data_IF_114049991014
#
_entry.id   IF_114049991014
#
_cell.length_a   1.000
_cell.length_b   1.000
_cell.length_c   1.000
_cell.angle_alpha   90.00
_cell.angle_beta   90.00
_cell.angle_gamma   90.00
#
_symmetry.space_group_name_H-M   'P 1'
#
loop_
_entity.id
_entity.type
_entity.pdbx_description
1 polymer ?
#
# COMPACT_ATOMS: atom_id res chain seq x y z
N UNK A 1 -25.68 12.26 -18.11
CA UNK A 1 -24.67 11.18 -18.40
C UNK A 1 -23.38 11.75 -18.06
N UNK A 2 -23.00 10.90 -17.04
CA UNK A 2 -21.50 11.77 -16.85
C UNK A 2 -20.60 10.98 -15.56
N UNK A 3 -20.12 10.46 -15.61
CA UNK A 3 -19.59 8.70 -14.60
C UNK A 3 -19.57 8.82 -13.18
N UNK A 4 -20.06 8.17 -12.42
CA UNK A 4 -19.58 8.13 -11.34
C UNK A 4 -18.41 6.99 -11.06
N UNK A 5 -17.21 8.26 -11.27
CA UNK A 5 -15.69 7.07 -11.24
C UNK A 5 -15.11 7.51 -10.54
N UNK A 6 -15.13 6.94 -8.91
CA UNK A 6 -13.53 7.22 -8.15
C UNK A 6 -13.29 8.15 -7.72
N UNK A 7 -13.53 9.02 -6.93
CA UNK A 7 -12.94 9.77 -6.18
C UNK A 7 -11.85 9.36 -5.17
N UNK A 8 -12.25 7.81 -4.74
CA UNK A 8 -11.10 7.29 -3.98
C UNK A 8 -10.30 6.65 -4.18
N UNK A 9 -9.88 6.40 -5.31
CA UNK A 9 -8.48 5.94 -5.99
C UNK A 9 -6.98 7.09 -5.90
N UNK A 10 -7.33 8.34 -5.99
CA UNK A 10 -6.52 9.42 -5.89
C UNK A 10 -6.27 9.74 -4.39
N UNK A 11 -7.11 9.36 -3.16
CA UNK A 11 -7.21 9.11 -1.74
C UNK A 11 -5.94 8.27 -1.23
N UNK A 12 -6.23 7.09 -2.12
CA UNK A 12 -5.50 5.63 -1.41
C UNK A 12 -4.41 5.72 -2.09
N UNK A 13 -3.90 6.37 -3.28
CA UNK A 13 -2.74 6.55 -3.71
C UNK A 13 -1.70 7.65 -2.58
N UNK A 14 -2.17 8.50 -2.74
CA UNK A 14 -1.74 9.40 -1.04
C UNK A 14 -1.56 8.95 0.20
N UNK A 15 -2.60 8.10 0.51
CA UNK A 15 -2.51 7.31 2.05
C UNK A 15 -0.85 6.71 1.92
N UNK A 16 -0.85 5.92 1.13
CA UNK A 16 0.13 4.47 0.80
C UNK A 16 1.66 5.44 1.00
N UNK A 17 1.81 6.61 -0.27
CA UNK A 17 2.48 7.51 0.27
C UNK A 17 2.93 8.02 1.13
N UNK A 18 1.98 8.20 2.35
CA UNK A 18 2.18 8.73 3.60
C UNK A 18 2.70 7.41 4.62
N UNK A 19 2.19 6.59 4.39
CA UNK A 19 2.77 5.44 5.62
C UNK A 19 3.80 5.19 4.84
N UNK A 20 4.46 5.01 3.48
CA UNK A 20 5.47 4.56 3.01
C UNK A 20 6.95 5.81 3.84
N UNK A 21 6.31 6.81 3.66
CA UNK A 21 7.39 7.75 4.29
C UNK A 21 7.38 7.65 5.76
N UNK A 22 5.99 7.33 6.36
CA UNK A 22 6.52 7.13 7.76
C UNK A 22 6.92 5.72 8.34
N UNK A 23 7.03 4.77 7.76
CA UNK A 23 7.72 3.01 7.49
C UNK A 23 6.67 2.31 8.23
N UNK A 24 5.77 2.93 7.91
CA UNK A 24 4.09 2.14 8.37
C UNK A 24 3.62 1.29 6.98
N UNK A 25 4.10 1.08 5.98
CA UNK A 25 4.17 0.14 4.76
C UNK A 25 5.20 -0.01 4.12
N UNK A 26 5.59 -1.14 4.03
CA UNK A 26 6.70 -1.39 2.82
C UNK A 26 7.12 -0.79 1.53
N UNK A 27 8.65 -0.31 1.68
CA UNK A 27 8.99 0.48 0.34
C UNK A 27 9.01 -0.06 -0.94
N UNK A 28 8.72 0.79 -1.73
CA UNK A 28 8.84 0.27 -2.90
C UNK A 28 10.12 -0.13 -3.70
N UNK A 29 10.17 -0.83 -4.00
CA UNK A 29 11.83 -1.70 -4.86
C UNK A 29 11.35 -1.46 -6.79
N UNK A 30 12.27 -1.55 -7.19
CA UNK A 30 12.66 -1.19 -8.50
C UNK A 30 12.68 -2.42 -9.46
N UNK A 31 11.16 -2.78 -10.23
CA UNK A 31 11.42 -4.13 -10.41
C UNK A 31 11.97 -3.87 -12.28
N UNK A 32 12.02 -3.03 -13.07
CA UNK A 32 12.03 -2.45 -14.04
C UNK A 32 12.49 -1.03 -14.65
N UNK A 33 12.58 -1.15 -15.88
CA UNK A 33 12.94 0.13 -16.18
C UNK A 33 11.62 1.22 -16.17
N UNK A 34 11.35 2.03 -15.56
CA UNK A 34 10.01 2.92 -15.04
C UNK A 34 9.50 2.20 -14.13
N UNK A 35 9.90 1.06 -13.82
CA UNK A 35 8.53 0.05 -12.67
C UNK A 35 9.16 0.22 -11.69
N UNK A 36 8.11 0.39 -10.28
CA UNK A 36 8.46 -0.06 -9.14
C UNK A 36 7.29 -0.82 -8.54
N UNK A 37 7.64 -1.78 -7.51
CA UNK A 37 6.29 -2.78 -7.19
C UNK A 37 7.07 -2.78 -5.61
N UNK A 38 6.35 -3.72 -5.10
CA UNK A 38 6.50 -4.41 -3.63
C UNK A 38 6.81 -5.08 -3.71
N UNK A 39 7.86 -5.46 -2.59
CA UNK A 39 8.20 -7.23 -2.49
C UNK A 39 7.35 -8.13 -1.79
N UNK A 40 6.76 -9.36 -2.35
CA UNK A 40 5.58 -9.98 -1.86
C UNK A 40 6.15 -9.97 -0.54
N UNK A 41 6.74 -10.85 -0.20
CA UNK A 41 6.90 -10.72 1.74
C UNK A 41 6.81 -9.84 2.50
N UNK A 42 7.26 -8.52 1.96
CA UNK A 42 6.97 -7.43 2.86
C UNK A 42 5.58 -6.67 2.62
N UNK A 43 4.75 -7.17 1.94
CA UNK A 43 3.26 -6.75 1.99
C UNK A 43 2.23 -7.96 2.52
N UNK A 44 3.07 -9.12 2.70
CA UNK A 44 2.77 -10.37 3.90
C UNK A 44 2.89 -10.01 5.08
N UNK A 45 4.28 -9.69 5.47
CA UNK A 45 4.34 -9.22 6.73
C UNK A 45 3.60 -8.09 6.82
N UNK A 46 3.69 -7.35 6.23
CA UNK A 46 2.72 -5.76 6.70
C UNK A 46 1.42 -6.27 7.39
N UNK A 47 0.77 -7.18 6.19
CA UNK A 47 -0.79 -7.53 6.21
C UNK A 47 -0.75 -8.31 7.45
N UNK A 48 0.16 -9.57 7.91
CA UNK A 48 0.17 -9.93 9.11
C UNK A 48 0.06 -9.44 10.27
N UNK A 49 0.99 -8.27 9.72
CA UNK A 49 1.18 -7.02 11.30
C UNK A 49 -0.35 -6.41 11.49
N UNK A 50 -0.93 -6.44 10.86
CA UNK A 50 -2.14 -5.42 10.80
C UNK A 50 -3.66 -6.28 11.10
N UNK A 51 -3.23 -7.81 11.17
CA UNK A 51 -4.24 -8.83 11.81
C UNK A 51 -3.88 -8.34 13.54
N UNK A 52 -5.33 -7.44 14.16
CA UNK A 52 -5.29 -7.95 15.41
C UNK A 52 -5.03 -9.52 15.65
N UNK A 53 -3.96 -9.80 16.93
CA UNK A 53 -4.03 -11.01 17.29
C UNK A 53 -5.22 -11.10 18.04
N UNK A 54 -6.30 -11.95 17.72
CA UNK A 54 -8.07 -12.29 18.13
C UNK A 54 -7.11 -13.38 18.70
N UNK A 55 -6.99 -13.23 19.91
CA UNK A 55 -6.66 -14.06 21.66
C UNK A 55 -5.99 -13.06 22.57
N UNK A 56 -6.68 -12.49 23.03
CA UNK A 56 -6.80 -12.24 24.56
C UNK A 56 -8.23 -11.91 25.38
#
# INVERSE_FOLDING_TARGET
MGDSGSSVDAGLSTALLAWERRGTFPKRVKIGPGRVGYRWDDLQAWRDGLQPVEGA
#
